data_IF_590360883196
#
_entry.id   IF_590360883196
#
_cell.length_a   1.000
_cell.length_b   1.000
_cell.length_c   1.000
_cell.angle_alpha   90.00
_cell.angle_beta   90.00
_cell.angle_gamma   90.00
#
_symmetry.space_group_name_H-M   'P 1'
#
loop_
_entity.id
_entity.type
_entity.pdbx_description
1 polymer ?
#
# COMPACT_ATOMS: atom_id res chain seq x y z
N UNK A 1 39.05 -45.11 -45.83
CA UNK A 1 38.06 -46.07 -44.72
C UNK A 1 36.92 -44.82 -44.59
N UNK A 2 35.93 -45.00 -45.21
CA UNK A 2 34.95 -43.63 -45.47
C UNK A 2 34.04 -44.10 -44.81
N UNK A 3 33.78 -43.67 -42.95
CA UNK A 3 32.48 -43.75 -42.51
C UNK A 3 31.15 -42.85 -42.83
N UNK A 4 30.39 -43.54 -42.84
CA UNK A 4 28.86 -43.03 -43.32
C UNK A 4 28.52 -42.41 -41.78
N UNK A 5 28.22 -41.13 -41.58
CA UNK A 5 27.10 -40.37 -41.44
C UNK A 5 25.99 -40.61 -41.45
N UNK A 6 25.52 -41.22 -40.78
CA UNK A 6 24.04 -41.81 -40.59
C UNK A 6 22.81 -40.44 -39.62
N UNK A 7 22.51 -39.54 -40.49
CA UNK A 7 21.62 -38.54 -39.65
C UNK A 7 19.97 -39.34 -39.45
N UNK A 8 19.46 -38.79 -38.08
CA UNK A 8 18.20 -40.00 -37.75
C UNK A 8 17.50 -38.81 -38.65
N UNK A 9 15.84 -39.21 -39.12
CA UNK A 9 15.16 -38.46 -40.18
C UNK A 9 14.03 -37.23 -38.57
N UNK A 10 14.07 -36.22 -39.09
CA UNK A 10 13.20 -35.33 -38.62
C UNK A 10 11.64 -35.65 -38.46
N UNK A 11 11.09 -35.90 -36.99
CA UNK A 11 9.81 -36.17 -36.61
C UNK A 11 9.11 -35.40 -37.19
N UNK A 12 7.91 -35.03 -37.68
CA UNK A 12 6.86 -34.16 -37.61
C UNK A 12 5.86 -34.65 -37.04
N UNK A 13 5.64 -33.56 -35.88
CA UNK A 13 4.29 -33.60 -35.35
C UNK A 13 2.96 -32.94 -35.61
N UNK A 14 2.40 -33.98 -36.55
CA UNK A 14 1.30 -33.57 -37.05
C UNK A 14 0.09 -33.62 -35.64
N UNK A 15 -0.24 -32.48 -35.63
CA UNK A 15 -1.50 -32.41 -34.43
C UNK A 15 -2.68 -32.65 -35.35
N UNK A 16 -3.20 -33.68 -34.73
CA UNK A 16 -4.99 -34.09 -35.37
C UNK A 16 -5.44 -33.61 -34.40
N UNK A 17 -6.12 -32.51 -34.30
CA UNK A 17 -7.42 -32.01 -33.75
C UNK A 17 -8.47 -32.25 -34.50
N UNK A 18 -8.90 -33.30 -33.42
CA UNK A 18 -10.65 -34.11 -34.29
C UNK A 18 -11.70 -32.71 -34.02
N UNK A 19 -12.19 -32.36 -35.15
CA UNK A 19 -13.40 -31.60 -35.12
C UNK A 19 -14.62 -32.50 -34.91
N UNK A 20 -15.39 -32.15 -33.71
CA UNK A 20 -16.56 -32.47 -33.36
C UNK A 20 -17.89 -31.85 -34.01
N UNK A 21 -18.62 -32.79 -35.14
CA UNK A 21 -19.75 -31.79 -36.14
C UNK A 21 -20.53 -31.00 -35.31
N UNK A 22 -21.34 -29.82 -35.68
CA UNK A 22 -22.33 -29.15 -35.27
C UNK A 22 -23.25 -29.21 -36.83
N UNK A 23 -24.80 -29.08 -36.68
CA UNK A 23 -25.58 -29.37 -37.61
C UNK A 23 -26.14 -27.65 -38.69
N UNK A 24 -26.44 -27.84 -39.35
CA UNK A 24 -26.44 -26.23 -40.30
C UNK A 24 -27.38 -25.91 -39.90
N UNK A 25 -26.74 -24.17 -40.55
CA UNK A 25 -27.94 -23.09 -40.27
C UNK A 25 -28.05 -22.97 -41.41
N UNK A 26 -29.32 -22.32 -41.79
CA UNK A 26 -30.35 -22.27 -42.96
C UNK A 26 -29.58 -20.67 -43.16
N UNK A 27 -29.61 -20.05 -44.24
CA UNK A 27 -29.20 -19.17 -45.00
C UNK A 27 -30.16 -17.96 -45.41
N UNK A 28 -30.19 -16.76 -44.84
CA UNK A 28 -30.67 -15.34 -45.29
C UNK A 28 -29.95 -14.39 -45.65
N UNK A 29 -30.41 -12.98 -46.40
CA UNK A 29 -29.83 -12.75 -47.54
C UNK A 29 -28.89 -11.09 -47.07
N UNK A 30 -28.07 -11.35 -47.62
CA UNK A 30 -27.29 -9.70 -47.87
C UNK A 30 -28.83 -7.97 -47.68
N UNK A 31 -28.30 -7.16 -47.06
CA UNK A 31 -28.56 -6.06 -47.50
C UNK A 31 -27.73 -5.25 -47.24
N UNK A 32 -27.80 -3.59 -47.52
CA UNK A 32 -26.65 -2.68 -48.26
C UNK A 32 -26.15 -2.07 -47.30
N UNK A 33 -24.91 -1.77 -48.08
CA UNK A 33 -24.26 -0.84 -47.56
C UNK A 33 -23.76 0.14 -47.54
N UNK A 34 -24.69 1.30 -46.71
CA UNK A 34 -24.81 2.73 -46.96
C UNK A 34 -24.25 3.68 -45.92
N UNK A 35 -23.17 4.45 -46.22
CA UNK A 35 -22.21 5.53 -45.50
C UNK A 35 -23.01 5.91 -44.06
N UNK A 36 -22.03 6.08 -42.62
CA UNK A 36 -21.46 7.18 -42.43
C UNK A 36 -20.93 6.55 -41.12
N UNK A 37 -19.53 7.51 -40.99
CA UNK A 37 -18.98 7.69 -39.44
C UNK A 37 -19.81 8.46 -39.19
N UNK A 38 -19.80 8.49 -37.30
CA UNK A 38 -18.72 9.18 -36.26
C UNK A 38 -18.10 9.00 -35.57
N UNK A 39 -17.12 9.30 -34.80
CA UNK A 39 -16.68 9.58 -33.47
C UNK A 39 -17.85 9.68 -32.28
N UNK A 40 -17.40 7.85 -31.79
CA UNK A 40 -17.75 8.09 -30.18
C UNK A 40 -17.33 8.58 -29.14
N UNK A 41 -17.80 9.39 -28.86
CA UNK A 41 -17.13 10.20 -27.01
C UNK A 41 -17.44 8.59 -26.33
N UNK A 42 -16.69 8.40 -25.39
CA UNK A 42 -17.06 7.90 -24.21
C UNK A 42 -18.11 8.95 -23.01
N UNK A 43 -18.90 8.16 -22.86
CA UNK A 43 -19.87 8.94 -21.72
C UNK A 43 -19.28 9.09 -20.42
N UNK A 44 -18.64 10.29 -19.96
CA UNK A 44 -18.56 10.54 -18.70
C UNK A 44 -20.22 10.26 -17.71
N UNK A 45 -20.02 9.25 -16.79
CA UNK A 45 -21.25 9.43 -15.90
C UNK A 45 -21.00 10.82 -14.67
N UNK A 46 -22.51 11.27 -14.12
CA UNK A 46 -22.63 12.70 -13.68
C UNK A 46 -22.25 12.65 -12.44
N UNK A 47 -21.08 13.57 -12.20
CA UNK A 47 -20.63 14.21 -10.92
C UNK A 47 -21.44 14.86 -9.93
N UNK A 48 -22.80 14.43 -10.21
CA UNK A 48 -23.43 15.43 -9.30
C UNK A 48 -24.07 14.45 -7.78
N UNK A 49 -23.57 13.23 -7.81
CA UNK A 49 -24.06 12.58 -6.38
C UNK A 49 -22.95 12.44 -5.18
N UNK A 50 -21.82 12.63 -5.59
CA UNK A 50 -20.53 12.69 -5.04
C UNK A 50 -20.37 14.15 -4.29
N UNK A 51 -20.86 15.45 -4.54
CA UNK A 51 -20.95 16.45 -4.06
C UNK A 51 -21.49 16.70 -2.48
N UNK A 52 -22.19 15.91 -2.34
CA UNK A 52 -23.24 15.97 -1.48
C UNK A 52 -22.82 15.17 0.05
N UNK A 53 -21.62 14.22 0.03
CA UNK A 53 -21.07 14.09 1.16
C UNK A 53 -20.02 14.54 1.24
N UNK A 54 -19.40 16.02 0.41
CA UNK A 54 -17.99 16.21 0.82
C UNK A 54 -17.77 17.56 1.72
N UNK A 55 -19.35 17.99 2.04
CA UNK A 55 -19.37 19.81 2.78
C UNK A 55 -19.12 19.34 4.42
N UNK A 56 -18.60 17.91 4.82
CA UNK A 56 -18.31 17.27 6.48
C UNK A 56 -16.87 17.49 6.34
N UNK A 57 -16.43 17.11 5.39
CA UNK A 57 -14.95 16.81 5.18
C UNK A 57 -13.87 18.20 5.49
N UNK A 58 -14.06 19.08 5.87
CA UNK A 58 -13.02 20.05 6.36
C UNK A 58 -12.73 20.10 7.91
N UNK A 59 -13.78 19.75 8.98
CA UNK A 59 -13.67 19.66 10.06
C UNK A 59 -13.03 18.32 10.26
N UNK A 60 -13.22 17.21 9.54
CA UNK A 60 -13.03 15.96 9.55
C UNK A 60 -11.67 15.71 9.52
N UNK A 61 -10.82 16.70 8.37
CA UNK A 61 -9.62 16.26 8.28
C UNK A 61 -9.10 16.90 9.50
N UNK A 62 -9.31 18.36 10.23
CA UNK A 62 -8.69 18.86 11.08
C UNK A 62 -9.12 17.93 12.48
N UNK A 63 -10.08 17.09 12.41
CA UNK A 63 -10.26 16.37 13.79
C UNK A 63 -9.59 15.02 13.49
N UNK A 64 -9.33 14.50 12.33
CA UNK A 64 -8.39 13.53 11.65
C UNK A 64 -7.10 13.99 12.00
N UNK A 65 -6.35 15.39 12.05
CA UNK A 65 -5.08 15.61 12.14
C UNK A 65 -4.89 15.65 13.79
N UNK A 66 -6.13 15.76 14.30
CA UNK A 66 -6.20 16.13 15.79
C UNK A 66 -6.32 14.56 16.34
N UNK A 67 -7.01 13.63 15.95
CA UNK A 67 -7.10 12.51 16.51
C UNK A 67 -5.91 11.86 16.27
N UNK A 68 -5.19 12.09 15.15
CA UNK A 68 -3.58 11.19 14.34
C UNK A 68 -2.57 11.89 14.86
N UNK A 69 -2.50 13.12 15.84
CA UNK A 69 -1.66 13.65 16.53
C UNK A 69 -2.15 12.80 18.46
N UNK A 70 -3.08 12.76 18.47
CA UNK A 70 -3.04 12.02 19.74
C UNK A 70 -3.31 10.97 19.94
N UNK A 71 -3.63 9.90 18.51
CA UNK A 71 -3.43 8.23 18.55
C UNK A 71 -2.29 7.63 18.77
N UNK A 72 -1.37 8.42 19.18
CA UNK A 72 -0.12 7.47 19.69
C UNK A 72 -0.18 6.98 21.71
N UNK A 73 -1.07 7.63 21.76
CA UNK A 73 -1.60 7.36 23.40
C UNK A 73 -2.43 5.50 23.70
N UNK A 74 -1.75 4.67 24.94
CA UNK A 74 -1.63 3.41 25.35
C UNK A 74 -3.13 2.76 24.56
N UNK A 75 -2.99 1.97 24.33
CA UNK A 75 -4.19 0.86 23.69
C UNK A 75 -5.40 0.79 24.71
N UNK A 76 -5.28 1.15 25.74
CA UNK A 76 -6.62 1.02 27.27
C UNK A 76 -7.21 1.92 27.03
N UNK A 77 -7.17 2.94 26.07
CA UNK A 77 -8.11 4.46 26.11
C UNK A 77 -9.12 4.51 25.14
N UNK A 78 -8.53 2.99 23.79
CA UNK A 78 -9.13 3.20 22.56
C UNK A 78 -10.97 2.65 22.90
N UNK A 79 -11.47 1.93 23.99
CA UNK A 79 -12.96 1.69 24.23
C UNK A 79 -13.41 2.74 24.73
N UNK A 80 -13.38 3.60 25.20
CA UNK A 80 -13.70 4.84 25.88
C UNK A 80 -13.73 6.03 24.69
N UNK A 81 -12.55 6.47 23.92
CA UNK A 81 -13.21 7.50 22.77
C UNK A 81 -14.39 6.50 21.59
N UNK A 82 -14.04 5.74 21.42
CA UNK A 82 -15.05 4.46 20.81
C UNK A 82 -16.42 5.00 21.14
N UNK A 83 -16.74 4.76 22.70
CA UNK A 83 -18.05 5.12 22.87
C UNK A 83 -18.34 6.44 23.27
N UNK A 84 -17.68 7.76 23.33
CA UNK A 84 -18.11 8.28 23.15
C UNK A 84 -18.06 9.27 21.87
N UNK A 85 -17.68 8.83 20.83
CA UNK A 85 -17.84 8.84 20.32
C UNK A 85 -19.04 8.57 19.31
N UNK A 86 -19.52 7.15 19.37
CA UNK A 86 -20.57 6.73 19.47
C UNK A 86 -21.84 7.53 20.05
N UNK A 87 -21.88 8.14 20.74
CA UNK A 87 -22.96 8.86 21.55
C UNK A 87 -23.04 10.20 21.23
N UNK A 88 -21.41 10.96 20.23
CA UNK A 88 -21.90 12.20 20.10
C UNK A 88 -22.52 12.03 18.84
N UNK A 89 -22.41 11.06 17.75
CA UNK A 89 -22.80 10.82 16.19
C UNK A 89 -24.28 10.60 16.39
N UNK A 90 -25.15 10.49 17.62
CA UNK A 90 -26.20 9.31 17.81
C UNK A 90 -26.86 8.01 17.50
N UNK A 91 -25.28 7.16 17.42
CA UNK A 91 -25.21 6.29 17.11
C UNK A 91 -25.76 5.08 18.29
N UNK A 92 -25.86 6.02 19.24
CA UNK A 92 -25.78 4.64 20.70
C UNK A 92 -26.79 4.37 20.97
N UNK A 93 -28.25 4.54 20.16
CA UNK A 93 -29.45 4.01 20.62
C UNK A 93 -29.79 3.96 19.12
N UNK A 94 -29.29 3.49 18.06
CA UNK A 94 -30.06 2.61 17.29
C UNK A 94 -30.19 1.07 17.23
N UNK A 95 -31.36 0.73 17.25
CA UNK A 95 -31.21 -0.97 17.33
C UNK A 95 -30.99 -1.56 16.00
N UNK A 96 -29.62 -2.48 16.15
CA UNK A 96 -29.57 -3.02 15.21
C UNK A 96 -27.73 -3.00 14.62
N UNK A 97 -27.28 -1.80 15.62
CA UNK A 97 -25.56 -1.61 15.74
C UNK A 97 -24.94 -2.45 16.64
N UNK A 98 -24.55 -3.46 16.90
CA UNK A 98 -23.99 -4.25 17.76
C UNK A 98 -22.84 -4.16 17.57
N UNK A 99 -21.64 -3.05 18.20
CA UNK A 99 -20.12 -3.41 18.33
C UNK A 99 -19.41 -4.45 18.79
N UNK A 100 -18.95 -5.55 18.07
CA UNK A 100 -18.02 -5.99 17.87
C UNK A 100 -17.24 -5.84 19.14
N UNK A 101 -17.71 -6.84 20.71
CA UNK A 101 -17.08 -6.80 21.64
C UNK A 101 -15.84 -8.05 21.51
N UNK A 102 -14.17 -7.68 21.00
CA UNK A 102 -13.06 -8.38 20.52
C UNK A 102 -13.14 -9.12 21.80
N UNK A 103 -13.27 -10.53 22.13
CA UNK A 103 -13.18 -11.01 23.17
C UNK A 103 -11.27 -10.98 23.01
N UNK A 104 -11.00 -10.25 23.96
CA UNK A 104 -9.61 -10.40 23.80
C UNK A 104 -8.77 -12.05 24.76
N UNK A 105 -8.51 -12.84 23.52
CA UNK A 105 -7.92 -14.12 23.99
C UNK A 105 -6.53 -13.95 24.58
N UNK A 106 -6.50 -13.36 26.08
CA UNK A 106 -4.91 -13.73 26.94
C UNK A 106 -4.53 -14.89 26.33
N UNK A 107 -2.84 -14.22 25.45
CA UNK A 107 -2.03 -15.56 24.84
C UNK A 107 -1.43 -15.14 26.17
N UNK A 108 -1.43 -16.38 27.03
CA UNK A 108 -0.02 -16.69 28.24
C UNK A 108 1.44 -16.55 27.19
N UNK A 109 1.90 -15.54 27.43
CA UNK A 109 3.41 -15.72 27.30
C UNK A 109 4.40 -16.03 28.37
N UNK A 110 4.55 -16.89 27.70
CA UNK A 110 5.25 -18.08 28.90
C UNK A 110 6.22 -17.03 28.78
N UNK A 111 6.60 -17.26 30.58
CA UNK A 111 8.18 -16.41 30.95
C UNK A 111 9.16 -17.18 30.43
N UNK A 112 10.19 -16.93 29.83
CA UNK A 112 11.59 -16.82 29.83
C UNK A 112 12.70 -16.34 30.65
N UNK A 113 12.77 -17.29 31.99
CA UNK A 113 13.75 -16.93 33.32
C UNK A 113 15.13 -16.93 32.31
N UNK A 114 15.62 -15.28 32.55
CA UNK A 114 17.14 -15.86 32.10
C UNK A 114 17.80 -14.88 33.41
N UNK A 115 18.39 -15.93 34.15
CA UNK A 115 19.65 -16.21 35.36
C UNK A 115 20.51 -15.40 35.02
N UNK A 116 20.80 -14.09 35.85
CA UNK A 116 21.86 -13.66 36.35
C UNK A 116 23.44 -12.96 35.16
N UNK A 117 23.77 -11.84 35.72
CA UNK A 117 24.74 -11.41 36.20
C UNK A 117 25.02 -9.79 36.35
N UNK A 118 24.84 -9.72 37.60
CA UNK A 118 25.73 -8.01 38.10
C UNK A 118 26.26 -7.21 37.47
N UNK A 119 26.35 -5.88 37.18
CA UNK A 119 26.71 -5.54 38.33
C UNK A 119 26.56 -3.45 38.65
N UNK A 120 26.43 -3.04 39.81
CA UNK A 120 26.80 -1.46 39.73
C UNK A 120 25.54 -0.50 39.40
N UNK A 121 25.37 0.30 40.43
CA UNK A 121 25.13 1.92 40.53
C UNK A 121 23.45 2.96 40.91
N UNK A 122 23.24 2.63 41.78
CA UNK A 122 22.79 3.44 42.61
C UNK A 122 23.26 4.74 42.29
N UNK A 123 22.11 5.48 42.12
CA UNK A 123 22.56 6.97 43.41
C UNK A 123 20.72 7.18 43.21
N UNK A 124 20.83 7.29 44.68
CA UNK A 124 19.42 8.22 45.43
C UNK A 124 18.53 9.24 45.25
N UNK A 125 17.78 10.03 44.60
CA UNK A 125 17.47 11.15 44.64
C UNK A 125 15.89 10.52 45.27
N UNK A 126 15.79 11.72 46.58
CA UNK A 126 14.80 12.79 47.28
C UNK A 126 13.05 12.56 46.93
N UNK A 127 12.66 11.74 47.73
CA UNK A 127 11.20 12.03 48.38
C UNK A 127 11.10 14.07 48.17
N UNK A 128 10.18 14.13 47.12
CA UNK A 128 9.50 15.61 47.31
C UNK A 128 8.15 15.71 47.71
N UNK A 129 7.60 15.62 48.67
CA UNK A 129 6.28 16.18 48.92
C UNK A 129 5.97 17.35 48.84
N UNK A 130 4.82 18.13 48.14
CA UNK A 130 4.63 19.02 48.41
C UNK A 130 2.53 18.59 47.94
N UNK A 131 1.59 18.73 48.95
CA UNK A 131 1.12 19.59 49.36
C UNK A 131 0.38 20.22 48.63
N UNK A 132 -1.21 19.74 47.98
CA UNK A 132 -2.11 20.84 46.89
C UNK A 132 -2.62 21.02 48.32
N UNK A 133 -2.97 22.73 48.48
CA UNK A 133 -4.28 22.81 49.11
C UNK A 133 -5.83 23.05 48.51
N UNK A 134 -6.87 22.39 49.50
CA UNK A 134 -8.15 22.86 49.02
C UNK A 134 -8.33 23.73 48.30
N UNK A 135 -8.88 24.13 47.56
CA UNK A 135 -10.20 25.60 46.88
C UNK A 135 -11.75 24.93 46.63
N UNK A 136 -12.38 25.91 47.93
CA UNK A 136 -13.49 25.96 47.47
C UNK A 136 -14.36 26.20 46.04
N UNK A 137 -15.54 24.77 46.62
CA UNK A 137 -16.23 24.71 45.58
C UNK A 137 -17.54 25.86 45.87
N UNK A 138 -17.63 26.68 44.05
CA UNK A 138 -18.40 27.64 43.76
C UNK A 138 -19.83 27.04 43.18
N UNK A 139 -20.97 27.43 43.33
CA UNK A 139 -22.21 27.32 42.46
C UNK A 139 -21.98 27.31 40.97
N UNK A 140 -21.94 26.22 40.21
CA UNK A 140 -22.11 25.85 38.83
C UNK A 140 -23.33 26.93 38.43
N UNK A 141 -23.48 28.01 37.34
CA UNK A 141 -24.58 28.70 37.11
C UNK A 141 -24.15 27.98 35.22
N UNK A 142 -25.68 26.77 35.06
CA UNK A 142 -25.87 26.80 34.18
C UNK A 142 -26.56 28.33 33.14
N UNK A 143 -25.62 28.65 31.90
CA UNK A 143 -25.87 29.63 31.25
C UNK A 143 -26.07 28.55 29.98
N UNK A 144 -27.30 28.25 30.03
CA UNK A 144 -27.99 27.85 28.58
C UNK A 144 -28.79 28.61 27.46
N UNK A 145 -27.38 29.12 26.67
CA UNK A 145 -27.95 30.20 25.72
C UNK A 145 -27.25 30.32 24.32
N UNK A 146 -27.68 29.65 23.37
CA UNK A 146 -27.61 30.47 22.41
C UNK A 146 -26.36 30.34 21.26
N UNK A 147 -25.98 28.86 20.98
CA UNK A 147 -25.09 28.73 19.80
C UNK A 147 -25.39 28.36 18.35
N UNK A 148 -27.01 28.16 18.54
CA UNK A 148 -27.89 26.95 17.62
C UNK A 148 -27.52 28.32 16.04
N UNK A 149 -27.81 29.55 15.86
CA UNK A 149 -28.09 30.21 14.71
C UNK A 149 -27.05 30.59 13.81
N UNK A 150 -25.58 29.90 13.84
CA UNK A 150 -24.27 30.46 13.43
C UNK A 150 -23.64 29.66 11.83
N UNK A 151 -24.41 29.00 11.99
CA UNK A 151 -24.30 28.19 10.66
C UNK A 151 -25.31 27.90 9.37
N UNK A 152 -25.87 28.86 9.02
CA UNK A 152 -26.68 29.04 8.26
C UNK A 152 -26.44 30.24 6.87
N UNK A 153 -24.98 30.04 6.68
CA UNK A 153 -24.63 31.03 5.95
C UNK A 153 -23.38 30.95 5.05
N UNK A 154 -22.74 29.65 5.10
CA UNK A 154 -21.53 29.82 4.48
C UNK A 154 -21.88 29.22 2.69
N UNK A 155 -21.14 30.01 2.32
CA UNK A 155 -21.88 29.81 0.84
C UNK A 155 -21.29 28.68 -0.12
N UNK A 156 -21.93 28.00 -1.01
CA UNK A 156 -21.64 26.52 -1.30
C UNK A 156 -20.38 26.75 -2.32
N UNK A 157 -19.99 28.40 -2.65
CA UNK A 157 -18.93 28.32 -3.18
C UNK A 157 -17.27 28.32 -2.22
N UNK A 158 -17.57 28.24 -0.72
CA UNK A 158 -16.48 28.27 0.01
C UNK A 158 -15.86 27.00 -0.39
N UNK A 159 -16.96 25.80 0.68
CA UNK A 159 -16.60 24.48 0.45
C UNK A 159 -15.85 23.85 -0.43
N UNK A 160 -15.86 24.21 -2.13
CA UNK A 160 -15.44 23.52 -3.35
C UNK A 160 -14.34 24.10 -3.47
N UNK A 161 -13.88 25.27 -2.74
CA UNK A 161 -12.31 26.39 -2.72
C UNK A 161 -11.67 25.30 -1.74
N UNK A 162 -12.15 24.93 -0.52
CA UNK A 162 -11.21 24.35 0.51
C UNK A 162 -10.74 22.97 0.00
N UNK A 163 -12.02 22.08 -0.29
CA UNK A 163 -11.73 20.67 -1.34
C UNK A 163 -10.34 20.71 -2.12
N UNK A 164 -10.85 22.10 -2.92
CA UNK A 164 -9.62 21.98 -4.44
C UNK A 164 -8.15 22.84 -3.82
N UNK A 165 -8.28 23.12 -2.83
CA UNK A 165 -7.02 23.47 -2.06
C UNK A 165 -6.22 22.14 -1.11
N UNK A 166 -7.10 21.29 -1.10
CA UNK A 166 -6.57 20.33 -0.62
C UNK A 166 -5.92 19.21 -1.14
N UNK A 167 -6.61 19.25 -2.58
CA UNK A 167 -6.40 17.66 -3.76
C UNK A 167 -5.44 18.67 -4.67
N UNK A 168 -4.75 19.88 -4.44
CA UNK A 168 -3.63 20.37 -5.20
C UNK A 168 -2.91 20.78 -4.67
N UNK A 169 -1.13 21.26 -5.01
CA UNK A 169 -0.30 21.03 -4.34
C UNK A 169 -0.62 22.97 -4.67
N UNK A 170 -0.59 23.64 -3.74
CA UNK A 170 0.01 25.31 -4.05
C UNK A 170 1.29 25.74 -4.30
N UNK A 171 2.39 24.82 -3.31
CA UNK A 171 3.60 24.88 -3.45
C UNK A 171 4.20 23.26 -3.69
N UNK A 172 4.63 23.16 -5.28
CA UNK A 172 5.09 21.93 -6.09
C UNK A 172 5.88 21.24 -5.25
N UNK A 173 7.01 21.98 -4.21
CA UNK A 173 7.92 21.53 -3.60
C UNK A 173 7.27 20.44 -2.24
N UNK A 174 6.40 20.19 -2.20
CA UNK A 174 6.11 19.72 -1.19
C UNK A 174 5.22 18.43 -1.95
N UNK A 175 4.75 17.84 -2.77
CA UNK A 175 5.01 17.13 -4.01
C UNK A 175 6.26 16.17 -3.73
N UNK A 176 6.62 15.45 -3.39
CA UNK A 176 8.04 14.21 -3.16
C UNK A 176 7.50 13.04 -3.59
N UNK A 177 8.65 12.67 -4.19
CA UNK A 177 8.47 10.97 -4.25
C UNK A 177 9.97 10.50 -3.92
N UNK A 178 9.94 8.94 -3.79
CA UNK A 178 11.35 8.08 -3.11
C UNK A 178 11.15 7.23 -4.64
N UNK A 179 11.97 7.01 -4.74
CA UNK A 179 12.30 5.75 -5.60
C UNK A 179 12.37 4.41 -4.80
N UNK A 180 11.26 3.22 -5.43
CA UNK A 180 10.94 2.15 -5.03
C UNK A 180 12.10 1.35 -4.48
N UNK A 181 13.44 1.28 -4.86
CA UNK A 181 14.51 0.64 -5.25
C UNK A 181 14.90 0.82 -3.51
N UNK A 182 15.03 2.42 -3.20
CA UNK A 182 15.18 2.85 -1.78
C UNK A 182 14.37 2.62 -0.84
N UNK A 183 13.31 2.19 -1.26
CA UNK A 183 12.37 1.32 -0.41
C UNK A 183 12.05 -0.12 -0.20
N UNK A 184 13.18 -0.75 -1.01
CA UNK A 184 13.41 -2.00 -0.83
C UNK A 184 14.43 -2.65 -0.31
N UNK A 185 15.24 -1.50 -0.45
CA UNK A 185 16.80 -1.77 -0.15
C UNK A 185 17.09 -2.17 0.99
N UNK A 186 18.10 -3.47 1.30
CA UNK A 186 18.46 -4.54 2.68
C UNK A 186 16.86 -4.90 3.20
N UNK A 187 16.32 -5.42 2.35
CA UNK A 187 14.72 -6.02 2.78
C UNK A 187 13.89 -5.29 3.59
N UNK A 188 13.59 -3.83 2.96
CA UNK A 188 13.32 -3.03 3.71
C UNK A 188 12.70 -2.49 4.65
N UNK A 189 14.10 -2.17 5.26
CA UNK A 189 14.90 -1.59 6.27
C UNK A 189 14.15 -0.56 6.71
N UNK A 190 12.95 0.20 5.98
CA UNK A 190 12.66 1.68 6.23
C UNK A 190 11.39 1.36 7.02
N UNK A 191 11.02 0.08 6.71
CA UNK A 191 9.16 -0.24 6.89
C UNK A 191 9.78 -0.84 8.86
N UNK A 192 11.07 -1.09 9.55
CA UNK A 192 11.39 -1.99 10.43
C UNK A 192 10.49 -0.72 11.77
N UNK A 193 10.45 0.38 11.44
CA UNK A 193 9.78 1.62 12.45
C UNK A 193 9.02 2.78 11.92
N UNK A 194 8.02 2.81 12.72
CA UNK A 194 7.11 4.52 11.84
C UNK A 194 8.06 5.32 11.80
N UNK A 195 8.59 5.95 12.94
CA UNK A 195 9.55 6.87 13.16
C UNK A 195 10.26 7.65 11.66
N UNK A 196 10.27 8.14 10.95
CA UNK A 196 11.10 9.60 10.18
C UNK A 196 11.87 10.28 10.93
N UNK A 197 12.93 10.59 10.34
CA UNK A 197 14.22 11.30 10.78
C UNK A 197 13.92 12.37 9.10
N UNK A 198 15.15 13.40 9.56
CA UNK A 198 15.39 14.77 8.10
C UNK A 198 15.98 13.28 7.46
N UNK A 199 16.78 12.32 7.88
CA UNK A 199 17.66 11.31 6.91
C UNK A 199 16.51 10.72 5.97
N UNK A 200 15.21 9.91 6.99
CA UNK A 200 14.55 9.53 5.94
C UNK A 200 13.75 10.36 4.92
N UNK A 201 13.38 11.90 5.41
CA UNK A 201 12.60 12.77 4.39
C UNK A 201 13.63 12.89 3.01
N UNK A 202 15.20 13.31 3.30
CA UNK A 202 16.05 13.10 2.03
C UNK A 202 16.42 12.25 1.11
N UNK A 203 15.71 10.95 1.76
CA UNK A 203 15.35 9.88 0.74
C UNK A 203 14.48 10.34 -0.88
N UNK A 204 13.50 11.24 -0.50
CA UNK A 204 12.15 11.97 -1.21
C UNK A 204 13.09 12.94 -2.06
N UNK A 205 12.81 13.22 -3.29
CA UNK A 205 12.94 14.36 -3.93
C UNK A 205 11.80 14.98 -4.63
N UNK A 206 11.34 16.50 -4.73
CA UNK A 206 10.45 17.19 -5.09
C UNK A 206 10.05 16.47 -6.78
N UNK A 207 9.28 15.70 -7.07
CA UNK A 207 8.16 15.35 -8.28
C UNK A 207 7.39 16.19 -9.14
N UNK A 208 6.60 16.22 -9.98
CA UNK A 208 6.08 16.54 -10.56
C UNK A 208 4.76 15.53 -10.64
N UNK A 209 4.90 14.58 -10.24
CA UNK A 209 3.85 12.96 -10.64
C UNK A 209 4.15 11.59 -9.92
N UNK A 210 3.44 11.12 -9.33
CA UNK A 210 3.59 9.71 -8.96
C UNK A 210 3.52 8.39 -9.31
N UNK A 211 4.25 7.87 -9.75
CA UNK A 211 3.53 6.23 -10.88
C UNK A 211 2.73 5.46 -9.36
N UNK A 212 3.21 5.39 -8.05
CA UNK A 212 2.25 4.61 -7.26
C UNK A 212 2.31 5.45 -5.48
N UNK A 213 1.29 5.57 -5.26
CA UNK A 213 1.15 5.60 -3.65
C UNK A 213 0.96 4.17 -2.60
N UNK A 214 2.27 4.19 -1.57
CA UNK A 214 1.68 2.92 -1.06
C UNK A 214 1.20 3.11 -0.10
N UNK A 215 0.33 2.21 -0.07
CA UNK A 215 -0.76 2.50 1.44
C UNK A 215 -0.72 1.28 1.86
N UNK A 216 -0.34 1.33 3.44
CA UNK A 216 -0.35 0.53 4.41
C UNK A 216 -0.41 0.61 5.60
N UNK A 217 -0.21 -0.14 6.48
CA UNK A 217 -0.49 -0.23 7.86
C UNK A 217 0.69 0.05 8.60
N UNK A 218 1.27 0.75 9.60
CA UNK A 218 2.27 0.65 10.37
C UNK A 218 2.68 -0.66 11.36
N UNK A 219 1.59 -1.52 11.73
CA UNK A 219 1.60 -2.33 12.13
C UNK A 219 2.19 -3.75 12.12
N UNK A 220 1.83 -3.68 10.25
CA UNK A 220 2.10 -5.01 9.28
C UNK A 220 3.50 -5.32 9.63
N UNK A 221 3.83 -6.52 10.11
CA UNK A 221 5.23 -6.81 10.20
C UNK A 221 6.11 -5.99 8.61
N UNK A 222 7.18 -6.22 9.00
CA UNK A 222 7.98 -5.81 7.96
C UNK A 222 8.43 -6.54 6.97
N UNK A 223 8.35 -7.87 6.99
CA UNK A 223 8.45 -8.81 6.07
C UNK A 223 7.52 -9.04 5.01
N UNK A 224 6.37 -9.04 5.60
CA UNK A 224 4.76 -8.96 4.72
C UNK A 224 5.08 -8.11 3.59
N UNK A 225 5.15 -6.58 4.05
CA UNK A 225 5.79 -5.38 3.48
C UNK A 225 6.48 -5.49 2.79
N UNK A 226 7.57 -5.96 2.84
CA UNK A 226 8.84 -5.85 2.10
C UNK A 226 8.29 -6.96 0.82
N UNK A 227 7.97 -8.54 1.54
CA UNK A 227 7.62 -9.81 0.05
C UNK A 227 6.71 -8.81 -1.08
N UNK A 228 5.38 -8.72 -0.63
CA UNK A 228 4.27 -7.68 -1.04
C UNK A 228 5.10 -6.51 -2.20
N UNK A 229 5.38 -5.72 -1.59
CA UNK A 229 6.25 -4.41 -2.73
C UNK A 229 7.57 -5.12 -3.82
N UNK A 230 8.36 -6.28 -3.16
CA UNK A 230 9.50 -6.51 -3.70
C UNK A 230 8.23 -7.80 -4.69
N UNK A 231 7.05 -8.57 -4.60
CA UNK A 231 6.56 -9.03 -5.44
C UNK A 231 5.86 -7.91 -6.57
N UNK A 232 5.20 -6.93 -6.33
CA UNK A 232 4.48 -5.80 -7.22
C UNK A 232 5.84 -5.29 -7.95
N UNK A 233 6.98 -4.56 -7.53
CA UNK A 233 7.74 -3.64 -8.57
C UNK A 233 8.92 -4.89 -9.10
N UNK A 234 9.25 -5.64 -8.22
CA UNK A 234 10.17 -6.67 -9.14
C UNK A 234 9.67 -8.20 -9.96
N UNK A 235 8.88 -8.28 -10.45
CA UNK A 235 7.58 -9.48 -10.69
C UNK A 235 8.50 -9.19 -11.83
N UNK A 236 7.96 -8.17 -12.67
CA UNK A 236 8.30 -8.14 -14.52
C UNK A 236 10.19 -8.51 -14.75
N UNK A 237 10.86 -8.11 -13.72
CA UNK A 237 12.29 -7.96 -14.63
C UNK A 237 12.72 -9.90 -13.60
N UNK A 238 12.48 -9.87 -12.65
CA UNK A 238 12.03 -11.47 -11.87
C UNK A 238 12.04 -12.46 -13.21
N UNK A 239 10.81 -12.47 -13.72
CA UNK A 239 10.31 -12.86 -15.02
C UNK A 239 11.17 -13.01 -16.23
N UNK A 240 11.72 -11.51 -16.50
CA UNK A 240 12.54 -12.08 -17.78
C UNK A 240 14.20 -12.51 -17.02
N UNK A 241 14.39 -12.06 -16.51
CA UNK A 241 15.88 -12.69 -15.78
C UNK A 241 15.94 -14.34 -15.84
N UNK A 242 14.77 -14.69 -15.45
CA UNK A 242 14.54 -15.86 -15.03
C UNK A 242 14.10 -17.14 -16.64
N UNK A 243 13.60 -16.17 -17.50
CA UNK A 243 13.11 -16.50 -18.78
C UNK A 243 14.52 -16.58 -19.31
N UNK A 244 15.64 -15.25 -19.49
CA UNK A 244 16.81 -15.48 -19.92
C UNK A 244 17.67 -16.57 -19.39
N UNK A 245 17.85 -16.79 -18.48
CA UNK A 245 18.32 -17.66 -17.55
C UNK A 245 17.81 -19.25 -17.99
N UNK A 246 17.27 -19.49 -18.15
CA UNK A 246 15.97 -21.02 -18.32
C UNK A 246 16.35 -20.88 -20.22
N UNK A 247 16.60 -19.80 -21.03
CA UNK A 247 16.64 -20.25 -21.79
C UNK A 247 18.13 -20.65 -22.88
N UNK A 248 18.84 -19.91 -21.60
CA UNK A 248 20.56 -20.38 -21.37
C UNK A 248 21.17 -21.75 -21.20
N UNK A 249 20.15 -21.85 -19.90
CA UNK A 249 20.37 -23.85 -19.12
C UNK A 249 20.24 -24.42 -20.57
N UNK A 250 18.72 -24.02 -20.88
CA UNK A 250 17.98 -25.34 -22.17
C UNK A 250 19.33 -24.94 -23.58
N UNK A 251 19.78 -24.26 -23.98
CA UNK A 251 20.78 -24.26 -25.19
C UNK A 251 22.11 -24.90 -24.04
N UNK A 252 22.21 -25.24 -23.08
CA UNK A 252 23.68 -25.28 -22.71
C UNK A 252 23.24 -26.84 -22.55
N UNK A 253 22.16 -27.61 -22.31
CA UNK A 253 21.35 -28.50 -21.95
C UNK A 253 21.34 -29.53 -23.24
N UNK A 254 20.93 -28.82 -24.88
CA UNK A 254 20.74 -29.25 -25.97
C UNK A 254 22.49 -29.20 -26.67
N UNK A 255 23.19 -28.63 -26.18
CA UNK A 255 24.61 -28.89 -26.55
C UNK A 255 25.40 -29.95 -25.91
N UNK A 256 24.63 -30.43 -24.97
CA UNK A 256 25.87 -31.67 -24.16
C UNK A 256 26.50 -31.30 -23.23
N UNK A 257 26.31 -30.06 -22.60
CA UNK A 257 27.06 -29.47 -21.41
C UNK A 257 26.32 -29.41 -20.32
N UNK A 258 24.94 -29.93 -19.97
CA UNK A 258 24.26 -30.04 -18.86
C UNK A 258 24.16 -31.48 -18.61
N UNK A 259 23.79 -31.94 -17.44
CA UNK A 259 23.23 -33.19 -17.32
C UNK A 259 21.35 -33.04 -17.56
N UNK A 260 21.39 -34.06 -18.06
CA UNK A 260 19.97 -34.47 -18.50
C UNK A 260 19.20 -35.74 -17.39
N UNK A 261 18.17 -35.75 -16.80
CA UNK A 261 17.39 -37.38 -16.63
C UNK A 261 16.71 -37.46 -17.14
N UNK A 262 16.88 -38.80 -17.54
CA UNK A 262 15.53 -39.72 -18.26
C UNK A 262 14.19 -40.23 -17.52
N UNK A 263 13.54 -39.34 -17.75
CA UNK A 263 11.99 -40.07 -17.02
C UNK A 263 11.34 -40.85 -17.59
N UNK A 264 11.93 -41.63 -18.51
CA UNK A 264 11.35 -42.88 -19.35
C UNK A 264 10.14 -42.60 -19.85
N UNK A 265 8.96 -42.75 -19.86
CA UNK A 265 7.93 -42.30 -21.20
C UNK A 265 7.98 -40.82 -20.78
N UNK A 266 8.16 -40.16 -20.27
CA UNK A 266 8.50 -38.35 -20.03
C UNK A 266 9.51 -38.32 -20.72
N UNK A 267 10.04 -38.93 -21.30
CA UNK A 267 11.31 -38.04 -22.11
C UNK A 267 12.74 -37.86 -21.00
N UNK A 268 13.52 -37.31 -22.00
CA UNK A 268 14.69 -36.62 -21.48
C UNK A 268 14.50 -34.96 -20.40
N UNK A 269 14.32 -34.21 -19.30
CA UNK A 269 14.28 -33.00 -19.19
C UNK A 269 15.49 -32.39 -17.72
N UNK A 270 16.20 -31.41 -18.24
CA UNK A 270 16.93 -30.61 -17.33
C UNK A 270 17.14 -30.65 -16.35
N UNK A 271 17.44 -31.24 -15.55
CA UNK A 271 17.72 -31.36 -13.99
C UNK A 271 18.04 -30.49 -13.24
N UNK A 272 19.05 -29.17 -13.66
CA UNK A 272 19.98 -28.33 -13.97
C UNK A 272 18.82 -27.13 -13.92
N UNK A 273 17.85 -27.17 -15.22
CA UNK A 273 16.94 -26.05 -15.40
C UNK A 273 15.91 -26.00 -14.56
N UNK A 274 15.15 -27.40 -14.32
CA UNK A 274 14.15 -27.23 -12.94
C UNK A 274 14.58 -27.00 -11.66
N UNK A 275 15.84 -26.87 -11.22
CA UNK A 275 16.25 -26.15 -10.03
C UNK A 275 16.84 -25.15 -10.00
N UNK A 276 17.17 -24.75 -10.98
CA UNK A 276 18.33 -23.28 -11.14
C UNK A 276 17.23 -22.19 -11.51
N UNK A 277 15.68 -22.68 -12.62
CA UNK A 277 15.28 -21.57 -13.10
C UNK A 277 14.06 -21.02 -11.35
N UNK A 278 13.33 -21.50 -10.65
CA UNK A 278 13.21 -20.90 -9.17
C UNK A 278 14.07 -20.17 -8.07
N UNK A 279 15.06 -20.86 -8.38
CA UNK A 279 16.21 -19.72 -7.54
C UNK A 279 16.81 -18.53 -8.14
N UNK A 280 16.87 -18.46 -9.11
CA UNK A 280 17.04 -17.27 -10.43
C UNK A 280 16.04 -16.24 -10.06
N UNK A 281 14.74 -16.57 -9.92
CA UNK A 281 13.42 -16.49 -10.11
C UNK A 281 13.31 -15.39 -8.75
N UNK A 282 13.53 -16.59 -7.71
CA UNK A 282 13.96 -15.69 -6.16
C UNK A 282 14.70 -14.64 -5.97
N UNK A 283 16.05 -14.98 -5.96
CA UNK A 283 16.98 -13.77 -6.29
C UNK A 283 17.05 -13.05 -7.11
N UNK A 284 16.36 -12.87 -8.16
CA UNK A 284 16.15 -11.87 -9.16
C UNK A 284 15.00 -11.47 -8.38
N UNK A 285 13.87 -11.75 -7.78
CA UNK A 285 12.65 -11.11 -7.46
C UNK A 285 12.90 -10.48 -6.01
N UNK A 286 14.04 -10.87 -5.32
CA UNK A 286 14.48 -9.67 -3.91
C UNK A 286 15.90 -8.78 -4.38
N UNK A 287 16.76 -9.18 -5.10
CA UNK A 287 17.38 -8.46 -5.52
C UNK A 287 17.87 -7.76 -6.69
N UNK A 288 16.88 -7.47 -7.69
CA UNK A 288 16.85 -7.01 -9.23
C UNK A 288 16.92 -5.40 -8.78
N UNK A 289 16.09 -4.93 -8.09
CA UNK A 289 15.97 -3.18 -7.71
C UNK A 289 17.52 -2.87 -7.34
N UNK A 290 17.94 -3.63 -6.71
CA UNK A 290 19.48 -3.28 -5.93
C UNK A 290 20.37 -3.43 -6.88
N UNK A 291 20.59 -4.30 -7.80
CA UNK A 291 20.97 -4.08 -9.06
C UNK A 291 20.56 -3.48 -10.05
N UNK A 292 19.15 -2.86 -10.35
CA UNK A 292 19.02 -1.84 -11.22
C UNK A 292 19.60 -0.21 -10.78
N UNK A 293 19.33 -0.39 -9.51
CA UNK A 293 19.94 0.94 -8.88
C UNK A 293 21.59 1.06 -8.65
N UNK A 294 22.27 -0.63 -8.87
CA UNK A 294 23.83 -0.32 -9.01
C UNK A 294 23.84 0.21 -10.62
N UNK A 295 23.26 -0.61 -11.65
CA UNK A 295 23.85 0.16 -13.22
C UNK A 295 23.10 1.49 -13.26
N UNK A 296 22.32 2.48 -11.89
CA UNK A 296 22.10 3.69 -12.60
C UNK A 296 20.98 3.80 -12.98
N UNK A 297 19.79 2.46 -13.21
CA UNK A 297 18.60 3.08 -13.45
C UNK A 297 17.68 3.34 -12.42
N UNK A 298 16.60 3.86 -12.82
CA UNK A 298 15.67 4.62 -11.83
C UNK A 298 14.89 3.56 -12.34
N UNK A 299 14.35 3.70 -10.91
CA UNK A 299 13.35 2.85 -10.47
C UNK A 299 11.73 3.24 -10.21
N UNK A 300 10.58 3.43 -10.18
CA UNK A 300 10.05 3.81 -10.16
C UNK A 300 9.16 5.10 -8.98
N UNK A 301 9.14 6.27 -9.25
CA UNK A 301 9.01 7.36 -8.23
C UNK A 301 7.55 7.13 -7.22
N UNK A 302 7.71 6.73 -6.27
CA UNK A 302 6.14 6.58 -5.18
C UNK A 302 6.65 6.98 -4.39
N UNK A 303 4.83 7.38 -3.89
CA UNK A 303 4.91 7.88 -2.11
C UNK A 303 5.29 6.82 -1.45
N UNK A 304 5.93 7.36 -0.40
CA UNK A 304 5.91 6.37 0.96
C UNK A 304 5.69 7.91 2.24
N UNK A 305 4.67 8.11 3.00
CA UNK A 305 4.47 8.71 3.96
C UNK A 305 5.61 9.35 4.73
N UNK A 306 6.14 8.25 5.03
CA UNK A 306 7.67 8.52 6.06
C UNK A 306 9.03 8.93 5.45
N UNK A 307 8.82 8.98 4.02
CA UNK A 307 10.38 9.46 3.43
C UNK A 307 9.34 10.87 2.59
N UNK A 308 8.51 11.00 1.92
CA UNK A 308 7.46 12.17 1.63
C UNK A 308 7.07 13.17 2.33
N UNK A 309 7.02 13.19 3.25
CA UNK A 309 6.04 13.60 4.47
C UNK A 309 7.60 14.12 5.83
N UNK A 310 7.87 15.62 5.96
CA UNK A 310 8.36 15.71 6.73
C UNK A 310 8.43 15.14 8.40
N UNK A 311 8.69 14.40 9.30
CA UNK A 311 8.48 14.00 10.22
C UNK A 311 9.05 14.82 11.57
N UNK A 312 10.21 15.79 11.18
CA UNK A 312 10.85 16.29 12.36
C UNK A 312 10.29 17.63 12.44
N UNK A 313 9.72 18.37 10.83
CA UNK A 313 9.17 19.75 11.03
C UNK A 313 8.08 19.44 11.88
N UNK A 314 7.32 19.88 12.44
CA UNK A 314 5.75 20.03 12.80
C UNK A 314 4.94 20.67 11.94
N UNK A 315 5.65 21.89 11.67
CA UNK A 315 4.78 22.33 10.00
C UNK A 315 4.59 22.08 8.94
N UNK A 316 5.79 21.48 8.74
CA UNK A 316 5.87 20.60 7.40
C UNK A 316 4.92 19.29 7.34
N UNK A 317 5.08 18.77 8.56
CA UNK A 317 4.38 17.48 8.83
C UNK A 317 2.95 17.62 8.96
N UNK A 318 2.64 19.10 9.35
CA UNK A 318 1.29 19.25 9.57
C UNK A 318 0.34 19.45 7.47
N UNK A 319 1.59 20.75 6.94
CA UNK A 319 0.81 20.84 5.72
C UNK A 319 0.98 19.60 4.74
N UNK A 320 2.15 18.68 4.75
CA UNK A 320 2.00 17.23 4.14
C UNK A 320 0.90 16.24 4.45
N UNK A 321 0.66 16.01 5.59
CA UNK A 321 -0.30 15.18 6.24
C UNK A 321 -2.08 16.12 5.68
N UNK A 322 -2.21 17.61 5.67
CA UNK A 322 -3.14 18.02 5.48
C UNK A 322 -3.50 17.83 3.70
N UNK A 323 -2.29 17.78 2.97
CA UNK A 323 -2.54 17.39 2.09
C UNK A 323 -2.29 16.03 1.17
N UNK A 324 -2.68 15.10 2.10
CA UNK A 324 -2.59 13.86 1.98
C UNK A 324 -3.24 13.44 0.06
N UNK A 325 -4.71 13.73 0.00
CA UNK A 325 -5.45 13.91 -0.88
C UNK A 325 -4.55 14.42 -2.25
N UNK A 326 -3.86 15.64 -2.18
CA UNK A 326 -3.92 15.66 -3.12
C UNK A 326 -2.19 15.14 -3.44
N UNK A 327 -1.59 13.79 -2.64
CA UNK A 327 -1.06 13.02 -2.97
C UNK A 327 -1.02 12.38 -3.79
N UNK A 328 -2.35 11.63 -3.20
CA UNK A 328 -3.64 10.68 -4.05
C UNK A 328 -4.11 11.23 -5.40
N UNK A 329 -4.27 11.96 -5.49
CA UNK A 329 -4.52 12.78 -7.13
C UNK A 329 -3.04 12.70 -7.69
N UNK A 330 -2.06 13.09 -7.09
CA UNK A 330 -0.58 12.93 -8.15
C UNK A 330 -0.24 11.88 -8.61
N UNK A 331 -0.79 10.33 -7.93
CA UNK A 331 -0.29 9.20 -8.30
C UNK A 331 -1.57 8.67 -9.45
N UNK A 332 -0.68 8.01 -10.38
CA UNK A 332 -0.78 7.15 -11.30
C UNK A 332 -1.96 5.94 -10.87
N UNK A 333 -1.57 5.22 -9.73
CA UNK A 333 -2.01 4.38 -9.63
C UNK A 333 -1.74 4.24 -7.76
N UNK A 334 -2.58 3.04 -6.73
CA UNK A 334 -2.17 3.25 -5.64
C UNK A 334 -2.03 1.13 -5.32
N UNK A 335 -1.14 1.08 -4.29
CA UNK A 335 -0.65 -0.19 -4.36
C UNK A 335 -0.72 -0.03 -2.57
N UNK A 336 -1.85 -1.00 -2.31
CA UNK A 336 -2.60 -1.36 -0.47
C UNK A 336 -1.61 -2.71 -0.44
N UNK A 337 -0.78 -2.46 0.37
CA UNK A 337 -0.01 -3.68 1.66
C UNK A 337 -1.18 -4.03 2.23
N UNK A 338 -1.94 -4.72 1.66
CA UNK A 338 -3.50 -5.72 2.43
C UNK A 338 -2.67 -6.09 3.72
N UNK A 339 -3.51 -6.03 5.03
CA UNK A 339 -3.64 -6.67 6.23
C UNK A 339 -4.69 -7.55 6.59
N UNK A 340 -5.06 -8.07 7.69
CA UNK A 340 -6.19 -7.77 8.61
C UNK A 340 -6.85 -6.96 9.43
N UNK A 341 -6.17 -5.75 9.43
CA UNK A 341 -5.88 -4.83 10.44
C UNK A 341 -5.80 -3.47 9.66
N UNK A 342 -5.85 -3.58 7.91
CA UNK A 342 -5.88 -2.63 6.86
C UNK A 342 -6.94 -1.97 6.94
N UNK A 343 -8.29 -2.44 7.24
CA UNK A 343 -9.69 -1.80 7.03
C UNK A 343 -10.22 -1.68 8.37
N UNK A 344 -9.69 -1.62 9.39
CA UNK A 344 -9.55 -1.38 10.96
C UNK A 344 -9.48 0.01 11.40
N UNK A 345 -8.39 0.77 10.56
CA UNK A 345 -7.05 2.13 10.48
C UNK A 345 -8.34 3.36 9.49
N UNK A 346 -8.44 4.06 10.48
CA UNK A 346 -8.98 4.95 10.08
C UNK A 346 -8.40 5.81 8.83
N UNK A 347 -7.02 5.97 8.77
CA UNK A 347 -6.18 6.15 7.94
C UNK A 347 -6.25 5.80 6.91
N UNK A 348 -6.46 4.48 6.67
CA UNK A 348 -5.92 3.56 5.40
C UNK A 348 -7.58 3.66 4.68
N UNK A 349 -8.36 3.47 5.87
CA UNK A 349 -9.62 3.21 4.73
C UNK A 349 -10.24 4.96 4.23
N UNK A 350 -9.95 6.18 4.97
CA UNK A 350 -9.87 7.38 4.14
C UNK A 350 -9.05 7.53 3.02
N UNK A 351 -7.73 6.41 2.68
CA UNK A 351 -6.71 6.49 1.46
C UNK A 351 -7.29 6.12 0.99
N UNK A 352 -8.07 4.43 0.85
CA UNK A 352 -8.90 3.56 -0.21
C UNK A 352 -10.11 4.31 -0.56
N UNK A 353 -10.84 5.23 0.55
CA UNK A 353 -11.97 5.87 -0.31
C UNK A 353 -11.74 7.10 -0.80
N UNK A 354 -10.68 8.23 -1.04
CA UNK A 354 -10.43 8.84 -1.58
C UNK A 354 -9.74 8.37 -3.30
N UNK A 355 -9.80 7.41 -3.14
CA UNK A 355 -8.78 6.87 -4.90
C UNK A 355 -10.15 6.21 -5.58
N UNK A 356 -11.22 5.77 -4.78
CA UNK A 356 -12.22 4.93 -5.69
C UNK A 356 -13.60 5.98 -6.23
#
# INVERSE_FOLDING_TARGET
MASNLVLPPCLSYSTQVSKGAMPPQTAEPANEVGHHSPHKKAGGLPWTCYSACFNEESTYVEHIVDLAEGSEESPARLPEARSAWAKDAGLADRPGIRFAQDDVHEVDSGVYEVEGSAAAGEPQRASVRASISEASEGPVQESSTSTRSMWRGESKGSARTRVRECITFSDKSLLRGTGAFQLLRRGGTIFEHSEGSAATFDLSAPVVRLEAFISHNWSTPRREKYMCLAMYFNWWAAWAITLLAAGALTALTTAGFLPTVDYGEFGEAGFVCSLMCPLVFLLALFTSNEMFAALGLSGPLVFLDKTCIHQTDKDLQREGILRLAAFLNASESMVIVYSPTYLTKLWTVYELASML
#
